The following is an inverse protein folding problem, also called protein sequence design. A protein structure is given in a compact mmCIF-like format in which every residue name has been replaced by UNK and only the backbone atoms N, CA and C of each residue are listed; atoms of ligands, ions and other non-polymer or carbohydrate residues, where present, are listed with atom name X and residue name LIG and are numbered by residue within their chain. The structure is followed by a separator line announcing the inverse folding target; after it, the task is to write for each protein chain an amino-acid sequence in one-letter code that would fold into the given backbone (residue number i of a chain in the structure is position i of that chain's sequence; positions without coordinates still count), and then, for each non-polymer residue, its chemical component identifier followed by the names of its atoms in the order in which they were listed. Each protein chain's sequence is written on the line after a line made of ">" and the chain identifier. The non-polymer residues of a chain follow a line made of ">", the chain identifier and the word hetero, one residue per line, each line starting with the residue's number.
data_IF_207651738954
#
_entry.id   IF_207651738954
#
_cell.length_a   1.000
_cell.length_b   1.000
_cell.length_c   1.000
_cell.angle_alpha   90.00
_cell.angle_beta   90.00
_cell.angle_gamma   90.00
#
_symmetry.space_group_name_H-M   'P 1'
#
loop_
_entity.id
_entity.type
_entity.pdbx_description
1 polymer ?
#
# COMPACT_ATOMS: atom_id res chain seq x y z
N UNK A 1 4.09 18.28 -12.70
CA UNK A 1 4.10 18.75 -14.11
C UNK A 1 3.86 19.77 -14.60
N UNK A 2 4.38 21.02 -14.89
CA UNK A 2 3.82 22.40 -15.30
C UNK A 2 2.98 21.51 -16.23
N UNK A 3 1.66 22.12 -16.50
CA UNK A 3 0.80 21.78 -17.13
C UNK A 3 1.34 22.44 -18.99
N UNK A 4 1.81 23.81 -18.52
CA UNK A 4 2.30 24.52 -19.68
C UNK A 4 3.24 23.60 -21.06
N UNK A 5 3.65 22.76 -20.62
CA UNK A 5 4.37 21.45 -21.66
C UNK A 5 4.05 20.58 -22.22
N UNK A 6 2.73 20.36 -21.58
CA UNK A 6 1.53 19.00 -22.21
C UNK A 6 1.39 18.59 -24.04
N UNK A 7 1.27 19.56 -24.12
CA UNK A 7 1.38 19.51 -26.46
C UNK A 7 2.74 19.46 -26.47
N UNK A 8 3.65 19.71 -26.22
CA UNK A 8 5.04 19.41 -26.54
C UNK A 8 5.66 18.03 -26.03
N UNK A 9 4.98 17.25 -25.16
CA UNK A 9 5.49 16.23 -24.83
C UNK A 9 4.49 15.06 -25.38
N UNK A 10 3.49 15.58 -26.02
CA UNK A 10 2.57 14.46 -26.25
C UNK A 10 2.91 14.23 -27.93
N UNK A 11 3.34 15.49 -29.01
CA UNK A 11 4.25 15.55 -29.73
C UNK A 11 5.40 14.90 -30.12
N UNK A 12 6.00 14.50 -28.77
CA UNK A 12 7.36 13.90 -28.93
C UNK A 12 7.18 12.35 -28.47
N UNK A 13 6.03 11.76 -27.73
CA UNK A 13 5.28 10.26 -27.48
C UNK A 13 4.40 10.04 -28.66
N UNK A 14 4.03 10.25 -29.93
CA UNK A 14 2.98 10.39 -30.91
C UNK A 14 2.95 8.62 -30.77
N UNK A 15 3.55 7.28 -30.13
CA UNK A 15 3.22 6.10 -30.22
C UNK A 15 2.68 5.35 -29.45
N UNK A 16 2.85 6.36 -27.59
CA UNK A 16 2.16 6.43 -26.56
C UNK A 16 0.72 6.19 -26.45
N UNK A 17 0.03 5.36 -25.89
CA UNK A 17 -1.50 5.20 -26.02
C UNK A 17 -1.64 5.80 -24.46
N UNK A 18 -2.88 7.37 -24.52
CA UNK A 18 -3.29 7.46 -23.39
C UNK A 18 -4.42 6.62 -22.82
N UNK A 19 -3.53 6.51 -21.79
CA UNK A 19 -4.50 6.31 -20.56
C UNK A 19 -5.27 7.24 -19.46
N UNK A 20 -6.02 7.05 -19.03
CA UNK A 20 -6.43 7.80 -17.72
C UNK A 20 -5.61 7.49 -16.62
N UNK A 21 -5.47 8.92 -15.59
CA UNK A 21 -4.97 8.65 -14.45
C UNK A 21 -4.60 7.76 -13.60
N UNK A 22 -6.32 7.39 -13.72
CA UNK A 22 -6.50 6.13 -12.54
C UNK A 22 -5.98 4.71 -13.10
N UNK A 23 -5.47 4.80 -13.84
CA UNK A 23 -4.77 3.18 -14.61
C UNK A 23 -3.88 3.45 -14.10
N UNK A 24 -2.60 4.42 -13.97
CA UNK A 24 -1.48 4.67 -13.02
C UNK A 24 -1.55 3.92 -11.71
N UNK A 25 -2.21 4.66 -10.78
CA UNK A 25 -2.80 4.74 -9.29
C UNK A 25 -3.00 3.08 -9.77
N UNK A 26 -3.95 2.46 -10.31
CA UNK A 26 -4.48 0.85 -10.46
C UNK A 26 -2.65 0.46 -10.64
N UNK A 27 -2.02 0.58 -11.57
CA UNK A 27 -0.98 -0.02 -11.70
C UNK A 27 0.13 -0.24 -10.06
N UNK A 28 0.07 0.79 -10.19
CA UNK A 28 0.84 1.27 -8.55
C UNK A 28 0.59 0.72 -7.41
N UNK A 29 -1.04 0.07 -7.18
CA UNK A 29 -1.34 -0.97 -6.18
C UNK A 29 -1.24 -2.30 -7.05
N UNK A 30 -1.66 -2.33 -8.22
CA UNK A 30 -0.95 -4.20 -8.64
C UNK A 30 0.48 -4.23 -8.30
N UNK A 31 0.96 -3.37 -8.52
CA UNK A 31 2.82 -3.70 -8.48
C UNK A 31 2.99 -3.89 -6.88
N UNK A 32 1.96 -3.20 -5.76
CA UNK A 32 1.81 -3.43 -4.58
C UNK A 32 3.15 -1.72 -4.18
N UNK A 33 3.15 -1.08 -4.80
CA UNK A 33 4.22 0.48 -4.48
C UNK A 33 3.28 1.17 -3.97
N UNK A 34 3.57 1.58 -2.40
CA UNK A 34 2.33 2.53 -1.40
C UNK A 34 3.15 4.03 -2.02
N UNK A 35 2.24 4.65 -1.93
CA UNK A 35 1.97 6.27 -1.67
C UNK A 35 1.71 6.61 -0.30
N UNK A 36 1.99 7.64 0.32
CA UNK A 36 1.43 8.17 1.61
C UNK A 36 1.21 9.66 0.66
N UNK A 37 -0.48 9.78 1.24
CA UNK A 37 -1.39 11.04 0.91
C UNK A 37 -1.51 11.79 2.19
N UNK A 38 -1.31 12.96 2.10
CA UNK A 38 -1.95 13.88 3.08
C UNK A 38 -2.73 13.65 4.36
N UNK A 39 -3.48 12.71 3.63
CA UNK A 39 -4.48 12.25 4.65
C UNK A 39 -3.98 11.06 5.93
N UNK A 40 -2.96 10.43 5.30
CA UNK A 40 -2.50 9.35 5.82
C UNK A 40 -0.95 9.48 6.50
N UNK A 41 -0.41 10.85 6.07
CA UNK A 41 0.73 10.78 6.73
C UNK A 41 1.24 11.27 8.39
N UNK A 42 1.93 9.96 8.53
CA UNK A 42 2.02 10.28 10.28
C UNK A 42 1.85 8.99 11.03
N UNK A 43 0.61 8.07 9.54
CA UNK A 43 -0.19 6.54 10.68
C UNK A 43 0.50 5.69 9.72
N UNK A 44 1.67 5.61 9.78
CA UNK A 44 2.88 4.39 8.73
C UNK A 44 4.13 4.44 9.05
N UNK A 45 4.99 3.26 9.34
CA UNK A 45 6.47 3.37 9.42
C UNK A 45 6.90 2.74 8.37
N UNK A 46 7.66 2.86 7.91
CA UNK A 46 8.44 2.69 6.56
C UNK A 46 8.31 0.90 6.09
N UNK A 47 8.68 0.11 7.26
CA UNK A 47 8.74 -1.02 6.97
C UNK A 47 7.51 -1.73 7.01
N UNK A 48 6.31 -1.22 7.60
CA UNK A 48 4.54 -1.81 8.01
C UNK A 48 4.41 -1.39 6.52
N UNK A 49 5.03 -0.43 5.60
CA UNK A 49 4.50 -0.33 4.37
C UNK A 49 5.54 -0.78 3.36
N UNK A 50 6.40 -1.97 3.87
CA UNK A 50 7.40 -3.20 2.85
C UNK A 50 8.44 -1.97 2.29
N UNK A 51 8.44 -0.44 2.47
CA UNK A 51 9.05 0.28 1.48
C UNK A 51 11.20 -0.27 2.20
N UNK A 52 11.13 -1.52 2.88
CA UNK A 52 12.65 -1.87 3.46
C UNK A 52 12.87 -2.76 2.24
N UNK A 53 11.93 -3.55 1.80
CA UNK A 53 12.07 -4.44 0.67
C UNK A 53 12.28 -4.14 -0.72
N UNK A 54 11.26 -2.59 -0.58
CA UNK A 54 10.70 -2.12 -1.84
C UNK A 54 12.56 -0.81 -2.08
N UNK A 55 13.65 -1.00 -1.51
CA UNK A 55 14.27 0.11 -1.90
C UNK A 55 14.37 1.47 -1.37
N UNK A 56 12.98 1.80 -1.01
CA UNK A 56 12.61 2.65 -0.03
C UNK A 56 13.21 3.52 1.30
N UNK A 57 13.86 2.34 2.22
CA UNK A 57 15.26 2.49 3.09
C UNK A 57 16.61 1.71 3.20
N UNK A 58 17.46 2.05 3.40
CA UNK A 58 18.91 1.17 3.30
C UNK A 58 19.18 1.66 4.54
N UNK A 59 19.82 0.75 5.21
CA UNK A 59 20.38 0.67 6.16
C UNK A 59 22.10 0.44 5.80
N UNK A 60 22.22 0.55 4.62
CA UNK A 60 23.87 0.87 4.77
C UNK A 60 24.49 2.06 3.87
N UNK A 61 23.09 3.41 3.91
CA UNK A 61 23.67 4.53 3.77
C UNK A 61 23.98 5.25 5.34
N UNK A 62 24.75 6.58 4.91
CA UNK A 62 24.88 7.34 5.97
C UNK A 62 23.57 8.40 6.22
N UNK A 63 23.88 9.09 7.38
CA UNK A 63 22.56 9.69 8.64
C UNK A 63 21.56 9.79 7.53
N UNK A 64 20.46 10.08 8.29
CA UNK A 64 19.10 10.50 7.63
C UNK A 64 18.70 10.85 8.38
N UNK A 65 17.71 11.60 8.92
CA UNK A 65 16.77 12.16 9.92
C UNK A 65 15.54 11.35 9.83
N UNK A 66 15.51 10.73 11.38
CA UNK A 66 14.47 9.62 11.42
C UNK A 66 15.18 7.84 11.73
N UNK A 67 16.13 7.86 11.08
CA UNK A 67 17.01 6.70 11.03
C UNK A 67 17.06 6.02 12.13
N UNK A 68 17.18 6.72 13.67
CA UNK A 68 17.41 5.83 14.69
C UNK A 68 15.73 5.09 15.21
N UNK A 69 14.19 5.94 14.96
CA UNK A 69 13.45 5.53 14.94
C UNK A 69 13.21 4.32 13.58
N UNK A 70 13.54 4.33 12.64
CA UNK A 70 13.66 3.43 11.51
C UNK A 70 14.12 2.08 11.70
N UNK A 71 15.67 2.49 12.30
CA UNK A 71 15.66 1.27 12.83
C UNK A 71 16.13 0.43 13.80
N UNK A 72 15.31 1.01 14.92
CA UNK A 72 14.99 0.92 16.07
C UNK A 72 13.75 -0.07 16.24
N UNK A 73 12.69 0.07 15.25
CA UNK A 73 11.59 -0.76 14.58
C UNK A 73 12.19 -1.67 13.90
N UNK A 74 12.96 -1.92 13.33
CA UNK A 74 13.23 -3.00 13.06
C UNK A 74 14.17 -4.37 13.92
N UNK A 75 15.17 -3.73 15.10
CA UNK A 75 15.96 -4.46 15.57
C UNK A 75 14.71 -4.80 17.34
N UNK A 76 13.87 -4.05 17.27
CA UNK A 76 13.00 -3.93 18.40
C UNK A 76 11.93 -5.96 18.55
N UNK A 77 12.00 -6.82 18.04
CA UNK A 77 11.57 -7.88 17.51
C UNK A 77 10.40 -7.41 16.77
N UNK A 78 10.50 -8.66 15.60
CA UNK A 78 9.72 -8.72 14.55
C UNK A 78 8.54 -7.83 14.52
N UNK A 79 8.58 -6.75 13.16
CA UNK A 79 7.39 -5.92 12.40
C UNK A 79 6.23 -6.93 12.48
N UNK A 80 5.47 -6.44 13.59
CA UNK A 80 3.64 -7.19 13.47
C UNK A 80 2.92 -6.99 12.31
N UNK A 81 3.07 -6.15 12.06
CA UNK A 81 1.85 -5.15 11.11
C UNK A 81 2.65 -4.92 9.58
N UNK A 82 1.94 -5.50 8.39
CA UNK A 82 2.67 -5.56 7.17
C UNK A 82 1.44 -4.76 6.24
N UNK A 83 1.76 -4.28 4.89
CA UNK A 83 0.99 -3.80 3.93
C UNK A 83 0.84 -5.39 3.40
N UNK A 84 -0.26 -5.46 2.72
CA UNK A 84 -0.83 -6.42 2.12
C UNK A 84 -1.15 -5.69 1.14
N UNK A 85 -1.96 -6.98 -0.89
CA UNK A 85 -2.71 -6.25 -1.34
C UNK A 85 -3.88 -7.11 -1.42
N UNK A 86 -5.18 -6.53 -1.56
CA UNK A 86 -6.18 -7.18 -1.53
C UNK A 86 -7.38 -6.91 -2.91
N UNK A 87 -8.44 -7.33 -3.02
CA UNK A 87 -9.48 -6.95 -4.13
C UNK A 87 -11.17 -7.25 -3.46
N UNK A 88 -11.88 -6.19 -3.81
CA UNK A 88 -13.23 -6.08 -3.44
C UNK A 88 -13.96 -5.59 -4.66
N UNK A 89 -14.97 -5.96 -4.83
CA UNK A 89 -16.24 -5.88 -5.62
C UNK A 89 -16.76 -4.06 -5.28
N UNK A 90 -17.05 -3.69 -4.30
CA UNK A 90 -17.10 -2.52 -3.56
C UNK A 90 -16.24 -2.29 -2.53
N UNK A 91 -16.14 -0.92 -2.58
CA UNK A 91 -15.33 -0.02 -1.05
C UNK A 91 -16.10 1.08 -1.37
N UNK A 92 -16.29 1.08 0.12
CA UNK A 92 -16.77 1.91 0.94
C UNK A 92 -15.49 3.44 1.22
N UNK A 93 -16.46 4.11 2.21
CA UNK A 93 -15.75 5.39 2.30
C UNK A 93 -14.32 5.26 3.29
N UNK A 94 -14.44 4.45 4.12
CA UNK A 94 -13.93 4.49 5.03
C UNK A 94 -12.34 3.73 4.83
N UNK A 95 -11.25 4.23 5.49
CA UNK A 95 -10.15 4.01 5.44
C UNK A 95 -9.85 2.92 6.17
N UNK A 96 -10.51 2.71 7.06
CA UNK A 96 -9.92 1.68 7.98
C UNK A 96 -10.09 -0.14 7.28
N UNK A 97 -9.78 -1.16 8.05
CA UNK A 97 -9.89 -2.42 7.78
C UNK A 97 -10.19 -2.94 9.10
N UNK A 98 -10.91 -3.64 9.32
CA UNK A 98 -11.92 -4.61 10.17
C UNK A 98 -11.37 -6.07 10.07
N UNK A 99 -11.12 -7.11 11.15
CA UNK A 99 -11.24 -8.35 10.99
C UNK A 99 -12.64 -9.16 11.87
N UNK A 100 -12.57 -10.06 11.04
CA UNK A 100 -14.29 -10.99 11.78
C UNK A 100 -14.51 -11.04 13.11
N UNK A 101 -12.74 -11.62 13.55
CA UNK A 101 -12.65 -11.64 15.13
C UNK A 101 -12.42 -10.51 15.95
N UNK A 102 -12.42 -9.10 15.70
CA UNK A 102 -12.47 -8.25 16.78
C UNK A 102 -13.36 -7.38 16.37
N UNK A 103 -13.35 -6.13 17.32
CA UNK A 103 -13.81 -5.19 17.57
C UNK A 103 -14.15 -3.95 17.20
N UNK A 104 -12.41 -3.47 16.84
CA UNK A 104 -12.34 -2.10 16.65
C UNK A 104 -11.02 -2.80 15.69
N UNK A 105 -10.99 -1.57 14.27
CA UNK A 105 -10.32 -1.18 13.34
C UNK A 105 -8.84 -2.17 13.41
N UNK A 106 -8.67 -2.87 12.86
CA UNK A 106 -7.01 -4.01 13.05
C UNK A 106 -6.63 -2.76 12.36
N UNK A 107 -6.82 -2.15 11.48
CA UNK A 107 -5.69 -1.82 9.87
C UNK A 107 -5.91 -0.62 9.63
N UNK A 108 -5.38 -0.06 8.04
CA UNK A 108 -6.20 1.09 7.46
C UNK A 108 -5.81 0.59 5.74
N UNK A 109 -6.47 1.46 5.01
CA UNK A 109 -6.16 1.52 3.95
C UNK A 109 -5.41 2.25 3.37
N UNK A 110 -3.96 1.52 2.87
CA UNK A 110 -2.80 2.91 2.57
C UNK A 110 -3.58 3.02 1.01
N UNK A 111 -3.91 2.57 0.22
CA UNK A 111 -4.07 3.07 -1.18
C UNK A 111 -5.31 2.24 -1.77
N UNK A 112 -6.08 2.94 -2.19
CA UNK A 112 -6.96 1.79 -3.50
C UNK A 112 -7.37 2.86 -4.70
N UNK A 113 -7.91 1.35 -5.56
CA UNK A 113 -7.75 2.36 -7.49
C UNK A 113 -8.93 1.50 -7.34
N UNK A 114 -9.71 1.98 -8.77
CA UNK A 114 -10.48 0.66 -9.56
C UNK A 114 -9.63 -0.19 -10.89
N UNK A 115 -10.47 -1.44 -10.86
CA UNK A 115 -9.56 -1.95 -11.30
C UNK A 115 -10.16 -1.87 -13.04
N UNK A 116 -9.54 -2.16 -14.05
CA UNK A 116 -10.22 -1.98 -15.32
C UNK A 116 -10.95 -2.83 -15.94
N UNK A 117 -10.99 -4.13 -15.03
CA UNK A 117 -11.98 -5.41 -14.96
C UNK A 117 -13.16 -5.57 -13.64
N UNK A 118 -13.26 -4.37 -13.05
CA UNK A 118 -14.04 -3.83 -12.59
C UNK A 118 -13.64 -4.04 -10.91
N UNK A 119 -14.54 -3.82 -10.10
CA UNK A 119 -14.20 -3.47 -8.78
C UNK A 119 -13.07 -2.53 -8.45
N UNK A 120 -12.16 -2.98 -7.04
CA UNK A 120 -10.85 -2.15 -6.65
C UNK A 120 -10.37 -2.96 -6.01
N UNK A 121 -8.61 -2.63 -6.58
CA UNK A 121 -7.52 -3.39 -5.86
C UNK A 121 -7.13 -2.39 -4.66
N UNK A 122 -6.93 -2.58 -3.57
CA UNK A 122 -5.84 -1.91 -2.45
C UNK A 122 -5.15 -2.50 -1.74
N UNK A 123 -4.18 -1.68 -1.48
CA UNK A 123 -2.78 -1.50 -0.62
C UNK A 123 -3.72 -1.36 1.06
N UNK A 124 -3.44 -2.39 1.83
CA UNK A 124 -3.54 -2.35 3.53
C UNK A 124 -2.76 -2.74 4.51
N UNK A 125 -2.43 -2.14 5.29
CA UNK A 125 -2.08 -1.84 6.59
C UNK A 125 -2.73 -3.31 7.61
N UNK A 126 -1.98 -3.90 8.08
CA UNK A 126 -2.72 -4.39 9.49
C UNK A 126 -1.50 -5.38 10.11
N UNK A 127 -2.00 -5.59 11.40
CA UNK A 127 -1.01 -6.92 11.68
C UNK A 127 -1.19 -8.16 10.65
N UNK A 128 0.14 -8.59 10.89
CA UNK A 128 0.37 -10.06 9.37
C UNK A 128 -0.28 -11.29 10.27
N UNK A 129 -0.38 -11.59 11.85
CA UNK A 129 -1.50 -12.42 12.06
C UNK A 129 -2.38 -12.76 12.12
N UNK A 130 -2.97 -11.56 11.84
CA UNK A 130 -4.98 -11.32 11.53
C UNK A 130 -4.93 -11.36 9.88
N UNK A 131 -4.21 -11.57 9.23
CA UNK A 131 -3.90 -11.60 7.52
C UNK A 131 -4.27 -12.91 7.50
N UNK A 132 -3.43 -13.54 8.06
CA UNK A 132 -3.51 -15.08 7.84
C UNK A 132 -4.80 -16.22 8.28
N UNK A 133 -5.53 -15.60 9.37
CA UNK A 133 -6.56 -16.50 9.80
C UNK A 133 -8.28 -14.96 9.69
N UNK A 134 -9.21 -16.12 9.12
CA UNK A 134 -9.95 -14.97 9.76
C UNK A 134 -10.23 -14.23 8.17
N UNK A 135 -11.21 -12.93 8.00
CA UNK A 135 -11.45 -12.49 6.99
C UNK A 135 -11.58 -11.12 7.23
N UNK A 136 -10.43 -10.26 6.37
CA UNK A 136 -10.44 -9.03 6.57
C UNK A 136 -11.55 -8.46 5.45
N UNK A 137 -11.97 -7.04 6.00
CA UNK A 137 -13.19 -6.23 5.24
C UNK A 137 -12.53 -4.51 5.57
N UNK A 138 -13.15 -3.90 4.32
CA UNK A 138 -12.70 -2.35 4.30
C UNK A 138 -14.58 -2.08 4.34
N UNK A 139 -15.02 -0.89 5.26
CA UNK A 139 -15.67 -0.36 5.57
C UNK A 139 -16.78 -0.56 6.33
N UNK A 140 -16.45 -1.54 7.01
CA UNK A 140 -17.05 -2.00 8.82
C UNK A 140 -16.70 -3.51 8.47
N UNK A 141 -17.12 -4.45 9.39
CA UNK A 141 -17.12 -5.41 9.92
C UNK A 141 -18.25 -5.68 9.13
N UNK A 142 -19.37 -5.72 8.42
CA UNK A 142 -20.48 -6.46 7.78
C UNK A 142 -20.28 -6.19 6.47
N UNK A 143 -18.71 -5.27 5.72
CA UNK A 143 -18.74 -5.39 4.69
C UNK A 143 -18.11 -6.28 3.96
N UNK A 144 -18.55 -6.66 2.80
CA UNK A 144 -18.08 -8.02 1.98
C UNK A 144 -16.30 -8.38 2.59
N UNK A 145 -16.26 -9.74 2.40
CA UNK A 145 -14.89 -9.71 2.56
C UNK A 145 -13.66 -9.78 1.64
N UNK A 146 -12.66 -8.96 2.22
CA UNK A 146 -11.58 -8.81 1.36
C UNK A 146 -10.82 -9.99 0.37
N UNK A 147 -10.36 -9.98 -1.17
CA UNK A 147 -9.97 -11.50 -1.42
C UNK A 147 -8.63 -10.66 -1.54
N UNK A 148 -7.98 -11.57 -0.66
CA UNK A 148 -5.92 -11.44 -0.56
C UNK A 148 -5.96 -11.59 -1.60
N UNK A 149 -4.75 -10.70 -2.39
CA UNK A 149 -3.84 -11.09 -2.98
C UNK A 149 -2.22 -11.37 -2.88
N UNK A 150 -1.91 -12.31 -3.69
CA UNK A 150 0.19 -12.32 -3.00
C UNK A 150 0.27 -10.79 -3.62
N UNK A 151 1.25 -10.71 -2.89
CA UNK A 151 2.45 -9.66 -3.47
C UNK A 151 3.18 -9.62 -4.62
N UNK A 152 3.70 -9.25 -5.65
CA UNK A 152 4.52 -8.99 -6.47
C UNK A 152 5.96 -9.69 -6.39
N UNK A 153 6.59 -8.97 -5.07
CA UNK A 153 7.74 -8.70 -4.77
C UNK A 153 7.66 -9.74 -3.41
N UNK A 154 8.69 -10.46 -3.21
CA UNK A 154 8.86 -11.57 -1.55
C UNK A 154 9.27 -10.55 -0.89
N UNK A 155 8.89 -10.60 0.35
CA UNK A 155 9.25 -10.17 1.62
C UNK A 155 10.56 -11.24 2.38
N UNK A 156 11.44 -9.96 2.66
CA UNK A 156 13.54 -10.47 2.70
C UNK A 156 13.45 -9.73 4.03
N UNK A 157 14.59 -10.17 4.78
CA UNK A 157 15.06 -9.60 5.98
C UNK A 157 16.10 -8.83 5.04
N UNK A 158 16.27 -7.24 4.67
CA UNK A 158 17.38 -6.30 4.17
C UNK A 158 18.45 -6.53 5.01
N UNK A 159 18.45 -6.54 6.09
CA UNK A 159 19.71 -6.82 6.89
C UNK A 159 20.48 -7.95 7.36
N UNK A 160 20.48 -9.06 6.43
CA UNK A 160 20.89 -9.74 6.36
C UNK A 160 21.75 -10.04 5.02
#
# INVERSE_FOLDING_TARGET
>A
MPAARLDTWLRRLPLVAQVDPGVWWWSQVDAAIPAVFAATRELFVPQSLNLEVLGGVSFRKGCYPGQEVVARSQYLGKLRRRMGLAHTAQLGPAADVFHSGESDPVGRIVMAAQCADGGWDLLYECPTELAEYGSLHAGGRDAPALTLRALPYRIFDPTR
#
